data_IF_162717438099
#
_entry.id   IF_162717438099
#
_cell.length_a   1.000
_cell.length_b   1.000
_cell.length_c   1.000
_cell.angle_alpha   90.00
_cell.angle_beta   90.00
_cell.angle_gamma   90.00
#
_symmetry.space_group_name_H-M   'P 1'
#
loop_
_entity.id
_entity.type
_entity.pdbx_description
1 polymer ?
#
# COMPACT_ATOMS: atom_id res chain seq x y z
N UNK A 1 21.57 -8.94 -16.31
CA UNK A 1 21.79 -8.45 -14.89
C UNK A 1 22.77 -7.11 -14.71
N UNK A 2 22.33 -6.08 -15.47
CA UNK A 2 22.98 -4.63 -15.39
C UNK A 2 21.92 -3.58 -15.37
N UNK A 3 21.92 -2.86 -14.73
CA UNK A 3 21.82 -1.18 -14.78
C UNK A 3 20.65 -0.22 -13.77
N UNK A 4 20.35 -1.05 -12.49
CA UNK A 4 19.86 -0.57 -11.18
C UNK A 4 21.01 0.41 -10.85
N UNK A 5 22.47 0.40 -11.11
CA UNK A 5 23.73 0.92 -10.63
C UNK A 5 23.93 2.29 -11.28
N UNK A 6 22.95 3.15 -11.61
CA UNK A 6 22.74 4.37 -11.99
C UNK A 6 22.01 5.59 -11.53
N UNK A 7 20.79 4.81 -10.31
CA UNK A 7 20.46 5.78 -9.86
C UNK A 7 21.51 6.33 -9.26
N UNK A 8 21.39 7.61 -8.83
CA UNK A 8 22.27 8.73 -8.28
C UNK A 8 21.77 8.39 -6.25
N UNK A 9 22.75 7.76 -5.99
CA UNK A 9 22.62 7.07 -4.94
C UNK A 9 22.85 7.98 -3.40
N UNK A 10 21.85 8.99 -3.39
CA UNK A 10 21.69 9.93 -2.70
C UNK A 10 20.36 9.81 -1.97
N UNK A 11 19.83 8.86 -1.92
CA UNK A 11 18.43 8.51 -1.03
C UNK A 11 19.48 7.82 0.09
N UNK A 12 19.22 8.57 1.23
CA UNK A 12 20.23 8.47 2.39
C UNK A 12 19.31 7.10 2.60
N UNK A 13 20.07 5.97 2.90
CA UNK A 13 19.69 4.53 3.21
C UNK A 13 18.44 4.50 4.62
N UNK A 14 18.65 5.97 5.34
CA UNK A 14 17.93 6.02 6.20
C UNK A 14 16.68 6.39 6.19
N UNK A 15 16.47 7.14 4.68
CA UNK A 15 15.74 7.72 4.45
C UNK A 15 14.42 6.83 3.60
N UNK A 16 15.09 5.89 2.85
CA UNK A 16 14.25 4.86 2.45
C UNK A 16 13.98 3.80 3.39
N UNK A 17 14.62 3.36 4.70
CA UNK A 17 13.78 2.33 5.38
C UNK A 17 12.96 3.46 5.99
N UNK A 18 12.95 4.25 6.49
CA UNK A 18 11.91 5.17 7.17
C UNK A 18 10.72 5.55 6.07
N UNK A 19 10.86 5.98 4.88
CA UNK A 19 9.84 5.59 4.11
C UNK A 19 9.08 4.25 3.92
N UNK A 20 9.73 3.34 4.00
CA UNK A 20 9.45 1.90 4.05
C UNK A 20 8.07 1.64 5.43
N UNK A 21 8.74 1.93 6.60
CA UNK A 21 8.55 2.09 7.52
C UNK A 21 6.90 2.81 7.81
N UNK A 22 6.99 4.03 6.96
CA UNK A 22 5.72 4.89 6.82
C UNK A 22 4.96 4.16 6.58
N UNK A 23 5.34 4.07 4.60
CA UNK A 23 4.14 3.16 3.82
C UNK A 23 3.88 2.12 4.78
N UNK A 24 4.22 1.26 5.13
CA UNK A 24 3.43 0.15 6.09
C UNK A 24 2.31 0.18 7.49
N UNK A 25 3.06 1.50 7.99
CA UNK A 25 2.45 2.05 9.25
C UNK A 25 0.90 2.55 8.39
N UNK A 26 1.32 3.33 7.58
CA UNK A 26 -0.24 3.85 6.90
C UNK A 26 -1.30 2.75 6.57
N UNK A 27 -0.51 1.88 5.76
CA UNK A 27 -1.50 0.38 5.59
C UNK A 27 -1.67 0.22 6.86
N UNK A 28 -1.40 -0.72 7.73
CA UNK A 28 -1.30 -0.68 9.22
C UNK A 28 -2.75 -0.20 9.89
N UNK A 29 -2.66 1.28 10.10
CA UNK A 29 -3.55 2.30 10.72
C UNK A 29 -4.83 2.45 9.89
N UNK A 30 -4.84 2.41 8.25
CA UNK A 30 -5.92 2.25 7.70
C UNK A 30 -6.62 1.33 7.66
N UNK A 31 -5.77 0.21 7.76
CA UNK A 31 -6.62 -1.73 7.90
C UNK A 31 -7.42 -1.23 9.21
N UNK A 32 -6.60 -1.20 10.23
CA UNK A 32 -7.31 -1.40 11.59
C UNK A 32 -8.43 -0.05 12.34
N UNK A 33 -8.44 0.88 11.21
CA UNK A 33 -9.07 2.05 11.12
C UNK A 33 -10.72 1.67 10.62
N UNK A 34 -10.31 1.15 8.95
CA UNK A 34 -11.48 0.31 9.07
C UNK A 34 -12.34 -0.89 9.24
N UNK A 35 -11.34 -1.86 9.85
CA UNK A 35 -11.91 -2.74 10.64
C UNK A 35 -13.07 -2.16 11.62
N UNK A 36 -12.40 -1.31 12.28
CA UNK A 36 -12.65 -0.65 13.56
C UNK A 36 -14.12 0.15 12.78
N UNK A 37 -14.65 0.68 12.02
CA UNK A 37 -15.53 1.01 11.93
C UNK A 37 -16.37 0.20 11.27
N UNK A 38 -16.45 -0.47 10.22
CA UNK A 38 -16.89 -1.75 10.10
C UNK A 38 -17.47 -2.80 11.21
N UNK A 39 -16.97 -2.88 11.89
CA UNK A 39 -17.65 -3.39 13.08
C UNK A 39 -18.34 -2.89 14.08
N UNK A 40 -18.09 -1.85 13.80
CA UNK A 40 -19.27 -0.33 14.60
C UNK A 40 -20.56 0.00 13.56
N UNK A 41 -20.03 0.11 12.55
CA UNK A 41 -21.23 0.92 12.02
C UNK A 41 -22.16 -0.32 11.29
N UNK A 42 -21.83 -0.99 10.80
CA UNK A 42 -22.43 -2.50 10.18
C UNK A 42 -22.41 -3.49 11.09
N UNK A 43 -21.75 -4.58 10.86
CA UNK A 43 -21.31 -5.95 11.96
C UNK A 43 -20.27 -6.29 12.01
N UNK A 44 -19.89 -6.74 13.38
CA UNK A 44 -18.31 -7.16 13.49
C UNK A 44 -18.17 -8.52 12.79
N UNK A 45 -19.03 -8.91 12.01
CA UNK A 45 -18.61 -10.20 10.75
C UNK A 45 -18.10 -9.49 9.20
N UNK A 46 -18.28 -8.26 9.32
CA UNK A 46 -18.00 -7.53 7.95
C UNK A 46 -16.45 -6.79 8.18
N UNK A 47 -15.67 -7.49 9.69
CA UNK A 47 -14.00 -6.93 10.12
C UNK A 47 -13.36 -7.96 9.06
N UNK A 48 -13.92 -8.99 8.75
CA UNK A 48 -12.78 -9.88 7.84
C UNK A 48 -12.82 -9.47 6.31
N UNK A 49 -13.96 -8.95 6.17
CA UNK A 49 -14.31 -8.39 4.54
C UNK A 49 -12.80 -7.21 3.97
N UNK A 50 -12.55 -6.49 5.78
CA UNK A 50 -11.33 -5.29 5.39
C UNK A 50 -9.86 -6.13 5.19
N UNK A 51 -9.71 -6.85 6.02
CA UNK A 51 -8.54 -7.66 6.29
C UNK A 51 -8.52 -8.39 4.41
N UNK A 52 -9.64 -9.21 4.34
CA UNK A 52 -9.31 -9.58 2.55
C UNK A 52 -9.51 -8.57 1.48
N UNK A 53 -9.76 -7.84 1.69
CA UNK A 53 -9.86 -6.90 0.63
C UNK A 53 -8.10 -6.02 0.97
N UNK A 54 -7.75 -5.62 1.96
CA UNK A 54 -6.37 -5.30 1.98
C UNK A 54 -5.20 -6.63 1.43
N UNK A 55 -5.83 -7.71 1.55
CA UNK A 55 -4.54 -8.90 0.90
C UNK A 55 -4.51 -8.83 -0.37
N UNK A 56 -5.93 -8.73 -0.68
CA UNK A 56 -6.31 -8.47 -2.33
C UNK A 56 -5.67 -7.43 -3.07
N UNK A 57 -5.59 -5.67 -2.50
CA UNK A 57 -4.99 -5.07 -2.85
C UNK A 57 -3.85 -5.08 -2.69
N UNK A 58 -3.24 -5.58 -1.50
CA UNK A 58 -1.27 -5.72 -1.69
C UNK A 58 -1.03 -6.95 -2.40
N UNK A 59 -1.93 -7.76 -2.75
CA UNK A 59 -1.16 -9.14 -3.76
C UNK A 59 -1.56 -9.00 -5.16
N UNK A 60 -2.57 -8.05 -5.28
CA UNK A 60 -2.78 -7.39 -6.78
C UNK A 60 -1.40 -6.76 -7.22
N UNK A 61 -0.91 -6.03 -6.45
CA UNK A 61 0.03 -4.74 -6.35
C UNK A 61 1.21 -5.70 -7.12
N UNK A 62 1.67 -6.57 -6.07
CA UNK A 62 2.81 -7.67 -6.18
C UNK A 62 2.72 -7.68 -7.82
N UNK A 63 1.98 -8.92 -7.91
CA UNK A 63 1.55 -9.55 -9.48
C UNK A 63 2.17 -8.19 -10.85
N UNK A 64 1.04 -6.97 -10.31
CA UNK A 64 1.20 -5.75 -11.51
C UNK A 64 2.87 -5.88 -11.37
N UNK A 65 3.67 -4.93 -10.16
CA UNK A 65 5.05 -4.98 -10.21
C UNK A 65 5.86 -6.15 -10.85
N UNK A 66 5.49 -7.39 -10.26
CA UNK A 66 6.15 -8.56 -10.93
C UNK A 66 5.98 -8.00 -12.58
N UNK A 67 4.97 -8.22 -13.27
CA UNK A 67 4.90 -8.43 -14.75
C UNK A 67 4.97 -7.37 -15.59
N UNK A 68 5.32 -6.11 -14.75
CA UNK A 68 5.69 -4.90 -15.63
C UNK A 68 7.71 -4.83 -15.49
N UNK A 69 8.01 -5.58 -14.39
CA UNK A 69 9.22 -5.65 -13.60
C UNK A 69 10.49 -5.07 -15.28
N UNK A 70 9.99 -5.96 -15.92
CA UNK A 70 10.92 -5.37 -17.48
C UNK A 70 10.72 -4.20 -18.41
N UNK A 71 9.67 -3.58 -17.80
CA UNK A 71 8.71 -2.26 -18.29
C UNK A 71 9.27 -1.50 -17.35
N UNK A 72 9.62 -1.71 -16.48
CA UNK A 72 9.80 -0.54 -15.13
C UNK A 72 11.11 -0.78 -15.17
N UNK A 73 11.87 0.22 -15.90
CA UNK A 73 13.12 0.35 -15.86
C UNK A 73 13.68 1.82 -15.73
N UNK A 74 14.26 2.65 -14.50
CA UNK A 74 14.52 3.66 -14.80
C UNK A 74 13.45 4.85 -14.45
N UNK A 75 13.02 5.86 -14.88
CA UNK A 75 12.28 7.13 -14.09
C UNK A 75 11.10 6.73 -14.30
N UNK A 76 10.17 5.92 -14.60
CA UNK A 76 9.27 4.39 -14.89
C UNK A 76 8.59 3.96 -13.56
N UNK A 77 9.69 3.54 -12.51
CA UNK A 77 9.94 2.70 -11.62
C UNK A 77 9.44 4.31 -10.16
N UNK A 78 10.15 5.13 -11.00
CA UNK A 78 10.27 6.17 -9.71
C UNK A 78 8.88 6.97 -10.26
N UNK A 79 8.70 7.39 -11.05
CA UNK A 79 7.30 7.77 -11.30
C UNK A 79 6.22 7.46 -10.16
N UNK A 80 6.04 6.27 -10.93
CA UNK A 80 5.33 5.23 -9.95
C UNK A 80 5.08 5.06 -8.71
N UNK A 81 6.26 4.97 -8.49
CA UNK A 81 6.49 5.46 -6.73
C UNK A 81 6.20 6.75 -6.07
N UNK A 82 5.91 7.52 -6.60
CA UNK A 82 5.66 9.18 -6.52
C UNK A 82 4.13 8.93 -6.42
N UNK A 83 3.39 9.02 -7.82
CA UNK A 83 2.18 8.89 -8.00
C UNK A 83 1.30 7.75 -7.19
N UNK A 84 2.03 6.79 -6.71
CA UNK A 84 1.41 6.06 -5.62
C UNK A 84 1.48 6.86 -4.28
N UNK A 85 2.63 7.11 -3.73
CA UNK A 85 2.36 7.78 -2.33
C UNK A 85 1.44 9.11 -2.57
N UNK A 86 1.40 9.98 -3.92
CA UNK A 86 0.56 10.98 -3.94
C UNK A 86 -0.99 10.34 -3.85
N UNK A 87 -1.29 9.48 -4.10
CA UNK A 87 -2.38 8.44 -4.44
C UNK A 87 -3.18 8.27 -2.89
N UNK A 88 -1.84 7.14 -2.23
CA UNK A 88 -2.63 7.14 -1.16
C UNK A 88 -2.53 8.41 0.03
N UNK A 89 -1.88 9.94 -0.33
CA UNK A 89 -2.29 10.85 0.40
C UNK A 89 -4.08 11.35 0.05
N UNK A 90 -3.90 10.92 -0.68
CA UNK A 90 -5.53 11.07 -1.74
C UNK A 90 -6.63 10.58 -1.09
N UNK A 91 -6.43 9.68 -1.44
CA UNK A 91 -7.21 8.32 -1.54
C UNK A 91 -7.75 7.77 -0.01
N UNK A 92 -6.96 7.83 1.33
CA UNK A 92 -6.87 7.33 2.27
C UNK A 92 -8.05 8.43 2.86
N UNK A 93 -8.11 9.87 2.65
CA UNK A 93 -8.79 10.82 3.46
C UNK A 93 -10.09 10.61 2.66
N UNK A 94 -10.55 10.52 1.11
CA UNK A 94 -11.51 10.06 0.51
C UNK A 94 -12.28 9.03 1.32
N UNK A 95 -11.70 7.89 1.36
CA UNK A 95 -12.27 6.33 1.54
C UNK A 95 -12.83 6.47 3.11
N UNK A 96 -12.13 7.35 4.03
CA UNK A 96 -12.67 6.99 5.08
C UNK A 96 -13.94 8.31 5.56
N UNK A 97 -13.52 9.37 4.44
CA UNK A 97 -14.44 10.29 4.79
C UNK A 97 -15.84 9.64 3.74
N UNK A 98 -16.44 8.97 2.65
CA UNK A 98 -17.20 8.01 2.05
C UNK A 98 -17.72 7.09 2.60
N UNK A 99 -16.74 6.88 3.76
CA UNK A 99 -17.19 5.61 4.44
C UNK A 99 -18.00 6.23 5.97
N UNK A 100 -17.53 7.46 6.21
CA UNK A 100 -18.66 8.00 7.01
C UNK A 100 -19.39 8.47 6.44
N UNK A 101 -19.98 8.68 5.67
CA UNK A 101 -21.13 9.14 4.92
C UNK A 101 -22.28 8.31 4.74
N UNK A 102 -21.44 7.09 4.07
CA UNK A 102 -22.52 5.87 3.63
C UNK A 102 -22.14 4.76 4.22
N UNK A 103 -21.31 4.47 5.77
CA UNK A 103 -21.45 3.12 6.60
C UNK A 103 -23.00 2.76 7.05
N UNK A 104 -23.89 3.54 6.97
CA UNK A 104 -25.11 2.89 7.27
C UNK A 104 -26.14 1.93 6.72
N UNK A 105 -25.33 2.30 5.45
CA UNK A 105 -26.44 0.90 4.73
C UNK A 105 -25.05 0.42 4.04
N UNK A 106 -25.96 -1.24 3.99
CA UNK A 106 -24.64 -2.37 4.06
C UNK A 106 -24.77 -2.85 2.20
N UNK A 107 -26.23 -2.10 1.76
CA UNK A 107 -26.28 -2.20 -0.01
C UNK A 107 -25.20 -1.44 -0.65
N UNK A 108 -24.23 -0.78 0.01
CA UNK A 108 -22.91 -0.21 -0.71
C UNK A 108 -21.83 -0.86 -0.42
N UNK A 109 -21.83 -1.79 -0.14
CA UNK A 109 -20.51 -2.67 0.63
C UNK A 109 -19.60 -3.16 -0.23
N UNK A 110 -20.51 -3.69 -1.66
CA UNK A 110 -19.37 -3.82 -2.79
C UNK A 110 -18.03 -2.71 -3.33
N UNK A 111 -18.90 -1.35 -3.44
CA UNK A 111 -18.73 -0.49 -3.50
C UNK A 111 -17.50 0.21 -2.59
N UNK A 112 -17.65 -0.35 -0.99
CA UNK A 112 -17.12 0.18 0.07
C UNK A 112 -15.23 -0.85 -0.59
N UNK A 113 -15.64 -2.32 -0.67
CA UNK A 113 -14.62 -3.54 -0.94
C UNK A 113 -13.90 -2.54 -2.40
N UNK A 114 -14.04 -2.20 -3.26
CA UNK A 114 -13.55 -1.41 -4.56
C UNK A 114 -12.72 -0.65 -3.96
N UNK A 115 -13.39 0.13 -3.31
CA UNK A 115 -12.78 1.84 -2.51
C UNK A 115 -11.47 1.41 -1.91
N UNK A 116 -11.93 0.78 -0.94
CA UNK A 116 -10.54 0.26 -0.27
C UNK A 116 -9.77 -0.49 -0.52
N UNK A 117 -9.48 -1.30 -1.82
CA UNK A 117 -8.87 -2.00 -1.89
C UNK A 117 -7.67 -1.21 -2.37
N UNK A 118 -7.97 0.37 -3.37
CA UNK A 118 -7.09 1.30 -4.14
C UNK A 118 -6.02 1.73 -3.02
N UNK A 119 -6.13 2.54 -2.10
CA UNK A 119 -5.06 2.60 -1.32
C UNK A 119 -3.95 1.43 -0.63
N UNK A 120 -4.65 0.07 -0.51
CA UNK A 120 -3.97 -1.08 -0.45
C UNK A 120 -3.10 -1.39 -1.43
N UNK A 121 -3.56 -1.75 -2.50
CA UNK A 121 -2.81 -1.44 -4.07
C UNK A 121 -2.19 -0.74 -3.98
N UNK A 122 -1.85 0.47 -3.75
CA UNK A 122 -1.05 2.23 -3.97
C UNK A 122 0.10 1.55 -2.98
N UNK A 123 -0.49 1.06 -1.72
CA UNK A 123 1.10 0.97 -0.44
C UNK A 123 1.89 -0.27 -1.17
N UNK A 124 1.24 -1.49 -1.48
CA UNK A 124 1.72 -2.72 -2.55
C UNK A 124 2.45 -2.28 -3.78
N UNK A 125 2.44 -1.34 -4.42
CA UNK A 125 3.17 -0.87 -5.48
C UNK A 125 4.55 -0.54 -4.96
N UNK A 126 4.47 0.43 -4.01
CA UNK A 126 5.15 0.98 -3.23
C UNK A 126 6.55 0.12 -2.85
N UNK A 127 5.91 -0.95 -1.70
CA UNK A 127 6.83 -1.70 -1.21
C UNK A 127 7.39 -2.97 -2.15
N UNK A 128 6.62 -3.12 -3.40
CA UNK A 128 7.05 -4.25 -3.87
C UNK A 128 7.70 -3.57 -5.00
N UNK A 129 8.09 -2.07 -5.37
CA UNK A 129 8.56 -1.72 -6.17
C UNK A 129 10.30 -1.07 -5.49
N UNK A 130 9.81 -1.28 -4.22
CA UNK A 130 11.45 -0.77 -3.23
C UNK A 130 12.03 -2.38 -3.35
N UNK A 131 11.09 -3.85 -3.08
CA UNK A 131 11.88 -4.81 -2.82
C UNK A 131 12.44 -5.10 -3.88
N UNK A 132 11.67 -5.00 -5.26
CA UNK A 132 12.40 -5.07 -6.43
C UNK A 132 13.87 -4.27 -6.45
N UNK A 133 13.45 -2.95 -6.51
CA UNK A 133 14.46 -1.86 -6.70
C UNK A 133 16.32 -2.16 -5.62
N UNK A 134 15.92 -2.34 -4.57
CA UNK A 134 17.06 -2.88 -3.10
C UNK A 134 17.28 -4.20 -2.83
N UNK A 135 17.18 -4.91 -3.86
CA UNK A 135 16.96 -6.46 -3.63
C UNK A 135 18.20 -7.16 -2.73
N UNK A 136 19.31 -6.07 -2.59
CA UNK A 136 20.81 -6.34 -2.16
C UNK A 136 20.52 -5.86 -0.88
N UNK A 137 19.25 -5.55 -0.11
CA UNK A 137 19.34 -4.50 1.06
C UNK A 137 17.65 -5.72 1.52
N UNK A 138 17.24 -6.38 1.09
CA UNK A 138 16.05 -7.03 1.37
C UNK A 138 15.63 -7.51 2.44
N UNK A 139 16.49 -7.92 3.09
CA UNK A 139 16.18 -8.40 5.00
C UNK A 139 16.18 -7.31 5.72
N UNK A 140 16.96 -6.30 5.65
CA UNK A 140 16.60 -4.68 6.32
C UNK A 140 15.07 -4.00 5.91
N UNK A 141 15.05 -4.04 4.67
CA UNK A 141 14.09 -3.40 3.72
C UNK A 141 12.31 -4.34 4.76
N UNK A 142 12.36 -5.49 4.65
CA UNK A 142 11.63 -6.42 5.38
C UNK A 142 11.46 -6.27 7.02
N UNK A 143 12.68 -6.11 7.53
CA UNK A 143 12.60 -5.97 8.90
C UNK A 143 11.71 -3.76 9.18
N UNK A 144 12.08 -3.66 7.98
CA UNK A 144 11.55 -1.98 8.20
C UNK A 144 9.69 -2.06 7.99
N UNK A 145 9.81 -2.92 6.86
CA UNK A 145 7.89 -3.31 6.98
C UNK A 145 6.97 -3.84 7.84
N UNK A 146 8.16 -4.52 8.23
CA UNK A 146 7.58 -5.77 9.24
C UNK A 146 7.08 -4.61 10.98
N UNK A 147 8.23 -4.09 11.26
CA UNK A 147 8.04 -2.86 12.46
C UNK A 147 7.15 -1.52 12.08
N UNK A 148 6.83 -1.49 11.06
CA UNK A 148 5.61 -0.40 10.46
C UNK A 148 4.71 -1.05 10.62
N UNK A 149 4.47 -2.58 10.38
CA UNK A 149 2.88 -2.99 10.22
C UNK A 149 2.73 -3.88 11.57
N UNK A 150 3.63 -3.55 12.74
CA UNK A 150 3.40 -3.94 13.95
C UNK A 150 3.00 -2.68 14.98
#
# INVERSE_FOLDING_TARGET
>A
MASWQSIPILVDRRLLFAGIFLVALSGLVLEVSITRIFSAAIWYHFAFVAVSVALVGLGASGLVVQYRVNKLKGKWAENLTIYSAWGITVFIPITLFVMHALASQVIYLPLFMILFSVPFFLVGIIISAAFNAFASVAGRLYAADLIGAS
#
